data_IF_566035842062
#
_entry.id   IF_566035842062
#
_cell.length_a   1.000
_cell.length_b   1.000
_cell.length_c   1.000
_cell.angle_alpha   90.00
_cell.angle_beta   90.00
_cell.angle_gamma   90.00
#
_symmetry.space_group_name_H-M   'P 1'
#
loop_
_entity.id
_entity.type
_entity.pdbx_description
1 polymer ?
#
# COMPACT_ATOMS: atom_id res chain seq x y z
N UNK A 1 16.58 -6.21 -51.41
CA UNK A 1 15.64 -5.25 -51.89
C UNK A 1 14.34 -4.89 -50.78
N UNK A 2 14.62 -3.86 -50.47
CA UNK A 2 12.88 -3.25 -49.46
C UNK A 2 11.85 -3.06 -50.06
N UNK A 3 10.73 -3.07 -49.37
CA UNK A 3 10.32 -2.09 -48.25
C UNK A 3 8.90 -2.66 -47.89
N UNK A 4 8.27 -2.39 -47.05
CA UNK A 4 7.39 -2.98 -46.26
C UNK A 4 5.85 -2.37 -46.06
N UNK A 5 4.82 -2.49 -45.40
CA UNK A 5 3.25 -1.80 -44.78
C UNK A 5 2.43 -2.66 -45.79
N UNK A 6 1.42 -2.30 -45.29
CA UNK A 6 0.34 -2.03 -43.93
C UNK A 6 -1.16 -3.06 -43.25
N UNK A 7 -1.30 -3.33 -42.48
CA UNK A 7 -2.79 -3.64 -41.65
C UNK A 7 -2.72 -4.49 -41.06
N UNK A 8 -2.99 -4.64 -39.70
CA UNK A 8 -4.08 -3.79 -38.82
C UNK A 8 -4.90 -5.12 -38.51
N UNK A 9 -5.05 -4.88 -37.43
CA UNK A 9 -6.80 -5.42 -36.41
C UNK A 9 -6.08 -7.21 -36.25
N UNK A 10 -5.91 -7.58 -35.13
CA UNK A 10 -6.79 -8.55 -34.21
C UNK A 10 -6.78 -7.74 -32.74
N UNK A 11 -8.02 -7.28 -32.31
CA UNK A 11 -7.66 -6.73 -31.11
C UNK A 11 -8.62 -7.97 -30.20
N UNK A 12 -7.07 -8.63 -29.73
CA UNK A 12 -7.87 -9.61 -28.19
C UNK A 12 -7.36 -8.74 -27.13
N UNK A 13 -9.02 -8.67 -26.59
CA UNK A 13 -9.21 -8.20 -25.20
C UNK A 13 -8.74 -9.43 -24.11
N UNK A 14 -7.04 -9.15 -23.18
CA UNK A 14 -7.02 -9.83 -22.63
C UNK A 14 -6.87 -8.49 -21.28
N UNK A 15 -7.93 -8.81 -20.87
CA UNK A 15 -7.75 -8.02 -19.38
C UNK A 15 -6.83 -8.59 -18.42
N UNK A 16 -5.76 -7.59 -18.12
CA UNK A 16 -4.64 -7.53 -17.26
C UNK A 16 -5.44 -7.38 -15.87
N UNK A 17 -6.06 -8.67 -15.49
CA UNK A 17 -6.05 -8.85 -14.22
C UNK A 17 -5.19 -8.69 -13.33
N UNK A 18 -4.97 -7.40 -12.77
CA UNK A 18 -4.23 -6.65 -11.85
C UNK A 18 -5.13 -7.23 -10.61
N UNK A 19 -4.44 -8.37 -10.30
CA UNK A 19 -4.86 -8.68 -8.88
C UNK A 19 -3.20 -9.48 -8.17
N UNK A 20 -2.61 -8.23 -8.37
CA UNK A 20 -1.41 -7.71 -7.45
C UNK A 20 -2.21 -6.88 -6.39
N UNK A 21 -2.94 -6.94 -6.17
CA UNK A 21 -3.41 -6.24 -4.70
C UNK A 21 -2.08 -5.66 -4.08
N UNK A 22 -1.54 -4.95 -3.92
CA UNK A 22 -0.47 -4.90 -2.78
C UNK A 22 -1.28 -4.17 -1.32
N UNK A 23 -1.07 -5.34 -0.62
CA UNK A 23 -2.04 -5.50 0.16
C UNK A 23 -1.34 -5.05 2.09
N UNK A 24 -0.89 -3.90 1.95
CA UNK A 24 -0.67 -3.53 2.94
C UNK A 24 -1.75 -2.67 3.21
N UNK A 25 -3.12 -3.25 3.66
CA UNK A 25 -3.90 -2.59 4.39
C UNK A 25 -3.96 -2.22 5.57
N UNK A 26 -4.49 -0.83 5.97
CA UNK A 26 -4.24 -0.38 7.41
C UNK A 26 -4.70 -1.60 8.27
N UNK A 27 -4.17 -1.55 9.18
CA UNK A 27 -4.51 -2.22 10.87
C UNK A 27 -4.31 -4.06 10.11
N UNK A 28 -3.69 -4.16 9.40
CA UNK A 28 -3.81 -5.74 8.79
C UNK A 28 -2.29 -6.43 8.17
N UNK A 29 -1.60 -6.82 9.21
CA UNK A 29 -0.33 -8.16 9.49
C UNK A 29 -0.53 -8.12 7.96
N UNK A 30 0.94 -7.61 7.11
CA UNK A 30 1.16 -8.08 6.04
C UNK A 30 1.47 -9.57 5.21
N UNK A 31 1.67 -10.11 6.35
CA UNK A 31 2.77 -11.64 6.42
C UNK A 31 1.33 -12.64 6.43
N UNK A 32 0.09 -12.13 7.02
CA UNK A 32 -0.47 -13.37 7.47
C UNK A 32 -1.73 -12.77 7.37
N UNK A 33 -2.21 -11.55 6.87
CA UNK A 33 -3.16 -10.92 7.10
C UNK A 33 -4.18 -10.64 8.24
N UNK A 34 -3.81 -11.34 9.54
CA UNK A 34 -4.24 -11.03 10.87
C UNK A 34 -4.84 -9.47 11.27
N UNK A 35 -5.66 -9.12 12.02
CA UNK A 35 -5.98 -7.95 12.10
C UNK A 35 -5.42 -7.62 13.91
N UNK A 36 -5.14 -8.47 14.53
CA UNK A 36 -4.47 -8.62 15.58
C UNK A 36 -2.70 -8.19 15.69
N UNK A 37 -2.77 -6.37 15.69
CA UNK A 37 -1.67 -5.75 16.03
C UNK A 37 -1.50 -5.29 17.09
N UNK A 38 -0.71 -5.55 17.92
CA UNK A 38 0.18 -4.95 19.17
C UNK A 38 1.14 -3.35 18.73
N UNK A 39 0.57 -2.61 18.90
CA UNK A 39 1.01 -1.02 18.44
C UNK A 39 2.36 -0.70 20.06
N UNK A 40 3.13 -0.45 19.00
CA UNK A 40 4.00 0.02 20.23
C UNK A 40 4.37 1.62 20.01
N UNK A 41 5.12 2.52 20.91
CA UNK A 41 5.53 4.09 20.62
C UNK A 41 5.56 4.60 19.38
N UNK A 42 4.47 5.21 19.35
CA UNK A 42 3.95 5.83 18.30
C UNK A 42 5.47 6.94 17.83
N UNK A 43 5.97 6.88 16.49
CA UNK A 43 6.99 7.83 16.33
C UNK A 43 6.27 8.88 15.33
N UNK A 44 6.98 10.41 15.21
CA UNK A 44 6.43 11.50 15.19
C UNK A 44 7.70 11.99 14.58
N UNK A 45 8.25 12.16 13.30
CA UNK A 45 8.68 13.26 12.44
C UNK A 45 8.60 14.30 11.64
N UNK A 46 7.35 15.14 12.01
CA UNK A 46 6.56 15.83 12.02
C UNK A 46 6.03 15.92 10.04
N UNK A 47 6.77 15.27 9.45
CA UNK A 47 6.25 14.86 8.04
C UNK A 47 5.65 13.86 8.00
N UNK A 48 6.03 12.54 8.69
CA UNK A 48 5.27 11.56 8.92
C UNK A 48 5.22 10.70 10.10
N UNK A 49 4.11 9.85 10.46
CA UNK A 49 3.88 9.37 11.60
C UNK A 49 3.69 7.85 11.55
N UNK A 50 4.76 7.07 12.09
CA UNK A 50 5.03 5.67 12.08
C UNK A 50 4.23 5.08 13.36
N UNK A 51 3.68 4.06 13.42
CA UNK A 51 3.46 3.04 13.88
C UNK A 51 3.79 1.58 13.90
N UNK A 52 4.52 1.54 14.70
CA UNK A 52 5.91 0.30 14.94
C UNK A 52 4.72 -1.12 15.65
N UNK A 53 4.62 -1.96 15.40
CA UNK A 53 3.71 -3.32 15.70
C UNK A 53 4.56 -4.35 15.21
N UNK A 54 3.88 -5.32 16.53
CA UNK A 54 3.98 -6.52 16.44
C UNK A 54 2.11 -7.25 16.09
N UNK A 55 3.02 -8.26 15.05
CA UNK A 55 1.35 -9.22 14.61
C UNK A 55 1.44 -10.41 15.66
N UNK A 56 0.62 -10.24 16.91
CA UNK A 56 0.13 -11.26 17.84
C UNK A 56 -0.16 -12.80 17.29
N UNK A 57 -0.59 -12.93 15.92
CA UNK A 57 -1.14 -14.09 15.43
C UNK A 57 0.33 -14.90 14.78
N UNK A 58 1.11 -14.12 13.92
CA UNK A 58 2.22 -14.69 13.39
C UNK A 58 3.67 -14.43 13.78
N UNK A 59 3.49 -13.31 14.85
CA UNK A 59 5.02 -12.73 15.39
C UNK A 59 5.48 -11.90 14.25
N UNK A 60 5.42 -11.40 13.53
CA UNK A 60 5.68 -10.57 12.71
C UNK A 60 5.92 -9.14 13.11
N UNK A 61 6.68 -8.41 13.11
CA UNK A 61 7.09 -7.11 13.41
C UNK A 61 7.00 -6.35 11.98
N UNK A 62 6.48 -4.86 11.75
CA UNK A 62 6.55 -3.97 10.82
C UNK A 62 6.26 -2.44 11.91
N UNK A 63 6.37 -1.99 10.23
CA UNK A 63 5.76 -0.15 10.96
C UNK A 63 4.39 0.33 9.87
N UNK A 64 3.30 0.70 10.38
CA UNK A 64 2.28 1.37 9.89
C UNK A 64 3.14 2.87 9.70
N UNK A 65 2.88 3.41 8.50
CA UNK A 65 3.72 4.82 7.95
C UNK A 65 2.32 5.54 7.73
N UNK A 66 1.75 6.77 8.16
CA UNK A 66 0.82 7.91 7.85
C UNK A 66 1.75 9.35 7.17
N UNK A 67 1.53 9.53 6.27
CA UNK A 67 1.76 10.95 5.79
C UNK A 67 0.87 12.14 6.35
N UNK A 68 1.49 12.91 6.94
CA UNK A 68 0.89 14.33 7.69
C UNK A 68 0.71 14.76 6.46
N UNK A 69 -0.42 16.15 6.41
CA UNK A 69 -1.33 16.67 5.43
C UNK A 69 -1.86 18.11 6.85
N UNK A 70 -1.47 19.09 6.45
CA UNK A 70 -2.06 20.57 6.62
C UNK A 70 -3.46 20.48 6.57
N UNK A 71 -4.32 20.82 7.27
CA UNK A 71 -5.76 20.89 7.12
C UNK A 71 -6.23 22.11 7.33
N UNK A 72 -5.24 22.87 7.79
CA UNK A 72 -5.83 24.34 8.23
C UNK A 72 -5.74 24.65 9.73
N UNK A 73 -6.00 25.88 9.90
CA UNK A 73 -6.11 26.72 11.46
C UNK A 73 -7.85 26.76 11.67
N UNK A 74 -8.15 26.45 13.10
CA UNK A 74 -9.72 27.01 13.28
C UNK A 74 -9.20 27.85 14.45
N UNK A 75 -9.84 29.12 14.65
CA UNK A 75 -9.64 30.49 16.12
C UNK A 75 -10.98 29.86 16.49
N UNK A 76 -10.80 29.03 17.82
CA UNK A 76 -12.00 29.06 19.27
C UNK A 76 -12.41 30.28 19.51
#
# INVERSE_FOLDING_TARGET
>A
MSNPNKAQEIADNNEINDNTTDSTEKGKCPKCGGENLNYETILDTGEQISYPFTCDDCGATGDEFYHLKYGGTELS
#
